data_IF_200521093434
#
_entry.id   IF_200521093434
#
_cell.length_a   1.000
_cell.length_b   1.000
_cell.length_c   1.000
_cell.angle_alpha   90.00
_cell.angle_beta   90.00
_cell.angle_gamma   90.00
#
_symmetry.space_group_name_H-M   'P 1'
#
loop_
_entity.id
_entity.type
_entity.pdbx_description
1 polymer ?
#
# COMPACT_ATOMS: atom_id res chain seq x y z
N UNK A 1 5.78 12.10 16.40
CA UNK A 1 6.59 11.30 15.83
C UNK A 1 7.90 11.99 15.54
N UNK A 2 8.28 11.65 14.46
CA UNK A 2 10.20 11.74 14.30
C UNK A 2 9.93 13.16 13.19
N UNK A 3 8.34 13.39 12.34
CA UNK A 3 8.27 14.59 11.68
C UNK A 3 7.87 15.73 12.18
N UNK A 4 7.44 15.92 13.89
CA UNK A 4 7.74 16.94 14.97
C UNK A 4 8.36 17.32 15.37
N UNK A 5 9.41 15.99 15.38
CA UNK A 5 10.99 16.76 15.95
C UNK A 5 11.74 17.25 14.95
N UNK A 6 11.76 16.95 13.62
CA UNK A 6 12.79 17.92 12.75
C UNK A 6 11.88 19.07 12.49
N UNK A 7 10.36 19.09 12.65
CA UNK A 7 9.81 20.40 12.51
C UNK A 7 10.63 21.17 13.58
N UNK A 8 10.54 20.74 14.84
CA UNK A 8 11.22 21.62 15.92
C UNK A 8 12.22 21.81 15.61
N UNK A 9 13.29 20.90 15.18
CA UNK A 9 14.95 21.21 14.72
C UNK A 9 15.34 22.00 13.75
N UNK A 10 14.31 22.44 12.37
CA UNK A 10 14.64 23.09 11.73
C UNK A 10 14.85 24.14 11.20
N UNK A 11 14.08 25.06 12.88
CA UNK A 11 13.73 26.40 12.97
C UNK A 11 12.66 27.34 11.34
N UNK A 12 12.41 26.68 10.40
CA UNK A 12 11.42 26.85 9.35
C UNK A 12 10.36 26.35 9.67
N UNK A 13 9.46 26.81 9.15
CA UNK A 13 7.99 26.99 8.90
C UNK A 13 7.42 25.64 8.01
N UNK A 14 7.60 24.76 9.08
CA UNK A 14 7.13 23.18 8.48
C UNK A 14 5.85 22.65 9.03
N UNK A 15 5.22 22.13 8.25
CA UNK A 15 3.78 21.28 8.33
C UNK A 15 4.05 19.95 8.26
N UNK A 16 3.68 19.09 9.08
CA UNK A 16 3.80 17.78 9.30
C UNK A 16 2.38 17.00 9.04
N UNK A 17 2.09 16.10 7.90
CA UNK A 17 1.33 15.24 7.67
C UNK A 17 1.37 14.06 8.09
N UNK A 18 0.77 13.47 8.56
CA UNK A 18 0.45 12.10 8.55
C UNK A 18 -0.28 11.01 7.28
N UNK A 19 0.70 11.01 6.60
CA UNK A 19 -0.20 10.21 5.79
C UNK A 19 -0.71 8.79 5.26
N UNK A 20 -0.85 8.29 6.96
CA UNK A 20 -1.53 6.93 7.00
C UNK A 20 -1.04 5.82 6.31
N UNK A 21 -0.27 6.20 5.13
CA UNK A 21 0.41 4.56 4.49
C UNK A 21 2.01 4.43 4.36
N UNK A 22 2.15 3.84 4.06
CA UNK A 22 3.43 3.35 3.18
C UNK A 22 3.73 2.88 2.23
N UNK A 23 5.10 2.60 1.89
CA UNK A 23 5.24 2.42 0.67
C UNK A 23 4.36 3.17 -0.78
N UNK A 24 4.57 2.87 -2.02
CA UNK A 24 3.78 3.75 -3.18
C UNK A 24 2.68 4.44 -3.11
N UNK A 25 1.50 4.21 -2.14
CA UNK A 25 0.58 4.80 -1.45
C UNK A 25 1.18 6.10 -1.29
N UNK A 26 2.32 6.27 -0.36
CA UNK A 26 2.60 7.67 0.35
C UNK A 26 3.49 8.11 -0.77
N UNK A 27 4.38 7.52 -1.27
CA UNK A 27 4.81 8.17 -2.95
C UNK A 27 3.71 8.68 -3.92
N UNK A 28 2.64 8.29 -4.22
CA UNK A 28 1.36 9.26 -4.95
C UNK A 28 1.44 10.51 -4.00
N UNK A 29 1.40 10.64 -3.01
CA UNK A 29 0.79 11.91 -1.92
C UNK A 29 2.35 13.00 -2.28
N UNK A 30 3.03 12.17 -2.00
CA UNK A 30 4.21 12.77 -2.41
C UNK A 30 4.72 13.87 -3.34
N UNK A 31 4.48 13.03 -4.55
CA UNK A 31 4.99 13.30 -5.81
C UNK A 31 3.68 14.03 -6.39
N UNK A 32 2.54 14.23 -6.09
CA UNK A 32 1.66 15.11 -6.72
C UNK A 32 1.58 16.34 -5.54
N UNK A 33 1.94 16.51 -4.40
CA UNK A 33 2.75 17.29 -3.12
C UNK A 33 3.55 18.29 -4.31
N UNK A 34 4.91 17.52 -4.66
CA UNK A 34 5.88 18.25 -5.40
C UNK A 34 5.26 18.65 -6.59
N UNK A 35 4.64 18.20 -7.46
CA UNK A 35 4.26 19.08 -8.74
C UNK A 35 3.43 19.56 -8.66
N UNK A 36 2.12 19.92 -7.74
CA UNK A 36 1.75 21.39 -7.14
C UNK A 36 2.51 22.35 -6.61
N UNK A 37 3.70 22.22 -5.51
CA UNK A 37 4.36 23.20 -4.95
C UNK A 37 5.28 24.10 -6.36
N UNK A 38 5.48 22.74 -7.41
CA UNK A 38 6.40 23.59 -8.61
C UNK A 38 5.55 24.27 -9.40
N UNK A 39 4.40 24.12 -9.49
CA UNK A 39 3.38 25.18 -10.22
C UNK A 39 2.72 26.51 -9.74
N UNK A 40 3.42 26.43 -8.77
CA UNK A 40 3.32 27.93 -7.60
C UNK A 40 1.73 27.48 -6.62
N UNK A 41 1.37 26.45 -6.27
CA UNK A 41 0.51 26.23 -5.24
C UNK A 41 0.90 26.56 -4.10
N UNK A 42 -0.15 27.06 -3.12
CA UNK A 42 0.18 27.60 -2.01
C UNK A 42 -0.12 26.20 -0.92
N UNK A 43 0.56 26.64 0.28
CA UNK A 43 0.45 25.39 1.10
C UNK A 43 -1.12 24.72 1.53
N UNK A 44 -1.66 25.64 1.66
CA UNK A 44 -3.02 25.25 1.91
C UNK A 44 -3.56 24.32 0.58
N UNK A 45 -3.24 24.65 -0.47
CA UNK A 45 -3.53 23.87 -2.01
C UNK A 45 -3.18 22.17 -1.79
N UNK A 46 -1.91 22.52 -1.54
CA UNK A 46 -0.91 21.49 -1.55
C UNK A 46 -1.35 20.09 -0.32
N UNK A 47 -1.89 20.95 0.74
CA UNK A 47 -2.49 19.96 2.32
C UNK A 47 -4.13 19.47 1.44
N UNK A 48 -4.59 20.47 1.29
CA UNK A 48 -5.95 19.68 0.40
C UNK A 48 -5.92 18.44 -0.38
N UNK A 49 -4.60 19.11 -1.64
CA UNK A 49 -4.44 17.56 -2.28
C UNK A 49 -3.88 16.49 -1.86
N UNK A 50 -2.97 16.59 -1.10
CA UNK A 50 -2.93 15.45 -0.32
C UNK A 50 -3.99 14.60 0.54
N UNK A 51 -4.57 15.17 1.40
CA UNK A 51 -5.53 14.71 1.64
C UNK A 51 -6.42 13.97 0.74
N UNK A 52 -6.60 14.54 -0.27
CA UNK A 52 -7.70 14.18 -1.49
C UNK A 52 -7.31 12.65 -1.56
N UNK A 53 -5.95 12.66 -2.28
CA UNK A 53 -4.94 11.33 -2.68
C UNK A 53 -5.19 10.23 -1.76
N UNK A 54 -5.31 10.80 -0.09
CA UNK A 54 -5.23 9.69 0.63
C UNK A 54 -6.42 9.07 1.16
N UNK A 55 -7.26 9.77 1.05
CA UNK A 55 -9.17 9.31 0.72
C UNK A 55 -8.82 8.59 -0.35
N UNK A 56 -8.46 9.25 -1.28
CA UNK A 56 -9.38 7.95 -2.69
C UNK A 56 -7.74 6.89 -2.89
N UNK A 57 -7.00 6.58 -1.82
CA UNK A 57 -5.75 5.41 -1.90
C UNK A 57 -6.89 4.30 -1.42
N UNK A 58 -5.84 3.19 -1.61
CA UNK A 58 -6.60 1.66 -1.12
C UNK A 58 -4.53 0.82 -0.79
N UNK A 59 -4.50 0.36 -0.26
CA UNK A 59 -3.37 -0.32 0.07
C UNK A 59 -3.96 -1.92 0.59
N UNK A 60 -3.05 -3.10 -0.43
CA UNK A 60 -3.51 -4.45 -0.10
C UNK A 60 -1.84 -4.87 0.23
N UNK A 61 -2.00 -5.66 1.00
CA UNK A 61 -0.84 -6.75 1.29
C UNK A 61 -0.80 -7.85 1.40
N UNK A 62 0.11 -8.49 0.95
CA UNK A 62 -0.19 -10.08 0.44
C UNK A 62 0.83 -10.86 1.19
N UNK A 63 0.80 -11.72 2.24
CA UNK A 63 2.19 -12.38 2.60
C UNK A 63 1.85 -13.52 2.47
N UNK A 64 2.89 -14.61 2.46
CA UNK A 64 2.69 -16.23 2.31
C UNK A 64 3.21 -16.55 3.34
N UNK A 65 3.98 -15.52 4.53
CA UNK A 65 3.45 -16.50 5.83
C UNK A 65 3.45 -15.20 7.03
N UNK A 66 3.13 -15.55 8.41
CA UNK A 66 2.87 -14.42 8.96
C UNK A 66 4.21 -14.37 10.10
N UNK A 67 4.99 -15.55 9.95
CA UNK A 67 6.21 -15.24 10.51
C UNK A 67 6.83 -14.14 11.14
N UNK A 68 7.12 -13.75 9.52
CA UNK A 68 8.13 -12.15 9.74
C UNK A 68 7.28 -11.02 10.58
N UNK A 69 5.77 -11.39 10.46
CA UNK A 69 4.79 -10.35 11.06
C UNK A 69 4.98 -10.17 12.96
N UNK A 70 5.05 -11.71 12.89
CA UNK A 70 5.38 -12.22 14.48
C UNK A 70 6.77 -11.74 14.93
N UNK A 71 7.76 -12.07 13.93
CA UNK A 71 8.96 -11.86 14.72
C UNK A 71 9.44 -10.37 14.39
N UNK A 72 8.56 -9.59 13.64
CA UNK A 72 8.75 -8.17 13.75
C UNK A 72 7.28 -7.48 14.61
N UNK A 73 6.96 -8.09 15.53
CA UNK A 73 6.30 -7.80 16.39
C UNK A 73 4.72 -6.86 16.10
N UNK A 74 4.29 -7.06 14.63
CA UNK A 74 3.21 -6.50 13.83
C UNK A 74 2.19 -6.94 13.80
N UNK A 75 2.22 -8.65 14.15
CA UNK A 75 1.31 -9.49 14.30
C UNK A 75 -0.08 -8.67 15.22
N UNK A 76 -0.16 -7.66 16.49
CA UNK A 76 -1.19 -7.42 16.79
C UNK A 76 -1.81 -6.09 15.84
N UNK A 77 -1.24 -5.41 14.97
CA UNK A 77 -1.55 -4.84 14.35
C UNK A 77 -2.81 -5.78 12.97
N UNK A 78 -2.68 -6.72 12.83
CA UNK A 78 -3.58 -7.52 11.89
C UNK A 78 -4.84 -7.78 12.56
N UNK A 79 -5.50 -7.44 12.12
CA UNK A 79 -7.12 -8.00 12.66
C UNK A 79 -8.26 -9.24 11.64
N UNK A 80 -8.62 -9.96 12.64
CA UNK A 80 -9.16 -11.15 12.19
C UNK A 80 -8.38 -12.59 11.53
N UNK A 81 -7.37 -12.63 12.14
CA UNK A 81 -6.21 -14.42 12.57
C UNK A 81 -6.52 -14.65 13.90
N UNK A 82 -6.40 -15.69 13.96
CA UNK A 82 -6.52 -16.83 14.96
C UNK A 82 -5.37 -17.23 14.97
N UNK A 83 -4.47 -17.11 16.09
CA UNK A 83 -3.45 -17.63 16.16
C UNK A 83 -2.80 -18.89 16.45
N UNK A 84 -3.78 -19.53 15.11
CA UNK A 84 -2.91 -20.86 15.69
C UNK A 84 -2.51 -21.41 13.78
N UNK A 85 -2.37 -20.20 12.77
CA UNK A 85 -1.71 -20.44 11.30
C UNK A 85 -0.86 -19.62 10.82
N UNK A 86 0.63 -20.04 11.42
CA UNK A 86 1.55 -19.30 10.81
C UNK A 86 1.87 -19.82 9.43
N UNK A 87 1.34 -20.60 8.72
CA UNK A 87 1.45 -21.24 7.48
C UNK A 87 0.22 -21.07 6.37
N UNK A 88 -0.24 -19.84 6.07
CA UNK A 88 -1.31 -19.21 5.57
C UNK A 88 -1.01 -18.01 4.47
N UNK A 89 -1.18 -18.28 3.53
CA UNK A 89 -1.19 -17.05 2.93
C UNK A 89 -2.49 -15.75 3.50
N UNK A 90 -2.18 -14.79 3.52
CA UNK A 90 -3.34 -13.79 3.85
C UNK A 90 -2.97 -12.26 3.22
N UNK A 91 -3.82 -11.78 2.34
CA UNK A 91 -4.17 -10.60 2.11
C UNK A 91 -4.72 -9.90 2.99
N UNK A 92 -4.52 -8.42 3.19
CA UNK A 92 -4.75 -7.89 4.24
C UNK A 92 -4.82 -6.14 3.50
N UNK A 93 -6.16 -5.23 3.94
CA UNK A 93 -6.07 -4.28 3.29
C UNK A 93 -5.58 -3.09 4.97
N UNK A 94 -4.69 -2.03 4.61
CA UNK A 94 -4.38 -1.23 5.26
C UNK A 94 -5.52 -0.31 5.63
N UNK A 95 -5.68 -0.14 6.89
CA UNK A 95 -6.88 0.85 7.16
C UNK A 95 -6.48 1.71 8.42
N UNK A 96 -6.54 2.98 7.95
CA UNK A 96 -6.06 3.92 9.09
C UNK A 96 -4.77 3.30 10.39
N UNK A 97 -3.86 2.95 9.24
CA UNK A 97 -2.82 2.01 9.65
C UNK A 97 -2.56 0.82 10.69
N UNK A 98 -4.04 0.33 10.53
CA UNK A 98 -3.99 -1.28 11.29
C UNK A 98 -4.48 -1.91 9.50
N UNK A 99 -4.03 -3.71 10.03
CA UNK A 99 -4.05 -4.30 8.69
C UNK A 99 -5.45 -5.28 8.87
N UNK A 100 -6.32 -4.92 8.15
CA UNK A 100 -7.76 -6.00 8.18
C UNK A 100 -7.57 -7.37 7.67
N UNK A 101 -7.43 -8.11 7.78
CA UNK A 101 -7.59 -9.54 7.01
C UNK A 101 -9.10 -9.57 5.96
N UNK A 102 -8.55 -9.45 4.28
CA UNK A 102 -9.47 -9.54 3.27
C UNK A 102 -9.37 -11.05 3.08
N UNK A 103 -8.07 -11.80 2.51
CA UNK A 103 -8.74 -12.98 2.34
C UNK A 103 -7.94 -13.85 3.02
N UNK A 104 -8.09 -15.08 3.70
CA UNK A 104 -6.62 -16.05 4.02
C UNK A 104 -7.21 -17.38 3.19
N UNK A 105 -6.10 -18.06 3.23
CA UNK A 105 -5.94 -19.73 2.80
C UNK A 105 -4.53 -20.16 2.42
N UNK A 106 -4.69 -21.70 1.44
CA UNK A 106 -3.43 -22.13 1.77
C UNK A 106 -2.99 -22.36 -0.24
N UNK A 107 -1.88 -21.77 0.20
CA UNK A 107 -1.63 -21.65 -1.63
C UNK A 107 -1.71 -20.35 -2.54
N UNK A 108 -0.72 -20.41 -3.54
CA UNK A 108 -0.84 -19.17 -4.49
C UNK A 108 -2.27 -18.64 -5.04
N UNK A 109 -3.07 -19.75 -5.04
CA UNK A 109 -5.10 -19.52 -5.17
C UNK A 109 -5.47 -18.60 -4.81
N UNK A 110 -4.62 -18.35 -3.46
CA UNK A 110 -5.48 -17.42 -2.40
C UNK A 110 -5.02 -16.11 -3.39
N UNK A 111 -3.95 -15.64 -3.59
CA UNK A 111 -3.75 -14.48 -4.14
C UNK A 111 -4.30 -14.00 -5.31
N UNK A 112 -4.23 -15.30 -6.05
CA UNK A 112 -5.51 -14.99 -7.57
C UNK A 112 -6.57 -14.98 -7.34
N UNK A 113 -7.13 -15.50 -6.22
CA UNK A 113 -8.53 -15.17 -5.73
C UNK A 113 -8.78 -14.04 -5.60
N UNK A 114 -7.98 -13.12 -4.44
CA UNK A 114 -8.25 -12.24 -4.09
C UNK A 114 -8.08 -11.07 -5.84
N UNK A 115 -6.83 -11.46 -6.07
CA UNK A 115 -6.92 -10.21 -7.67
C UNK A 115 -7.84 -10.03 -8.33
N UNK A 116 -8.91 -11.50 -8.37
CA UNK A 116 -9.84 -11.36 -9.47
C UNK A 116 -11.02 -10.64 -8.63
N UNK A 117 -10.91 -11.01 -7.86
CA UNK A 117 -12.09 -10.26 -6.86
C UNK A 117 -11.79 -8.74 -7.08
N UNK A 118 -10.78 -8.46 -6.76
CA UNK A 118 -10.46 -7.06 -6.80
C UNK A 118 -10.38 -6.25 -7.85
N UNK A 119 -10.19 -7.24 -9.14
CA UNK A 119 -9.66 -6.24 -10.10
C UNK A 119 -11.56 -6.50 -10.45
N UNK A 120 -12.74 -7.10 -10.47
CA UNK A 120 -14.14 -7.00 -10.43
C UNK A 120 -14.54 -6.05 -9.92
N UNK A 121 -14.05 -6.04 -8.38
CA UNK A 121 -14.52 -4.70 -7.50
C UNK A 121 -14.28 -3.41 -7.99
N UNK A 122 -12.89 -3.07 -8.59
CA UNK A 122 -12.74 -1.85 -9.42
C UNK A 122 -13.31 -1.65 -10.43
N UNK A 123 -13.61 -2.70 -11.11
CA UNK A 123 -14.21 -2.39 -12.50
C UNK A 123 -16.05 -1.82 -12.25
N UNK A 124 -16.79 -2.32 -11.35
CA UNK A 124 -18.10 -2.38 -11.43
C UNK A 124 -18.52 -1.36 -9.87
N UNK A 125 -17.11 -0.70 -9.24
CA UNK A 125 -17.06 0.25 -8.40
C UNK A 125 -17.51 2.10 -8.67
N UNK A 126 -17.54 1.91 -10.18
CA UNK A 126 -17.68 3.30 -10.78
C UNK A 126 -16.80 3.64 -10.68
N UNK A 127 -15.81 3.92 -10.04
CA UNK A 127 -14.26 5.05 -9.25
C UNK A 127 -13.22 4.35 -10.69
N UNK A 128 -12.92 5.42 -11.16
CA UNK A 128 -11.94 5.68 -12.21
C UNK A 128 -10.62 5.51 -11.52
N UNK A 129 -9.49 4.36 -11.99
CA UNK A 129 -7.99 3.99 -11.46
C UNK A 129 -7.53 5.43 -12.05
N UNK A 130 -6.58 5.68 -11.35
CA UNK A 130 -5.42 6.38 -11.68
C UNK A 130 -3.90 6.06 -11.71
N UNK A 131 -4.10 5.56 -10.75
CA UNK A 131 -2.44 4.40 -10.77
C UNK A 131 -2.37 3.53 -10.32
N UNK A 132 -1.96 2.65 -10.44
CA UNK A 132 -1.53 1.73 -9.60
C UNK A 132 0.20 0.93 -9.29
N UNK A 133 0.20 0.87 -7.95
CA UNK A 133 1.96 0.69 -7.57
C UNK A 133 1.59 -1.30 -7.38
N UNK A 134 2.54 -1.81 -8.02
CA UNK A 134 2.83 -3.07 -7.10
C UNK A 134 3.91 -2.83 -6.79
N UNK A 135 4.26 -3.35 -5.15
CA UNK A 135 5.34 -3.87 -4.48
C UNK A 135 5.97 -5.19 -4.38
N UNK A 136 6.96 -5.85 -4.48
CA UNK A 136 7.06 -7.28 -4.08
C UNK A 136 8.80 -7.49 -3.54
N UNK A 137 8.65 -8.23 -2.76
CA UNK A 137 9.55 -8.91 -2.50
C UNK A 137 10.15 -10.22 -2.72
N UNK A 138 11.62 -10.32 -3.32
CA UNK A 138 12.13 -11.45 -3.60
C UNK A 138 11.69 -11.72 -5.43
N UNK A 139 11.52 -12.38 -5.50
CA UNK A 139 11.30 -12.66 -7.04
C UNK A 139 10.32 -11.80 -7.40
N UNK A 140 10.68 -11.22 -8.95
CA UNK A 140 9.28 -10.59 -9.92
C UNK A 140 8.16 -11.21 -10.96
N UNK A 141 8.03 -12.84 -10.33
CA UNK A 141 7.21 -13.30 -11.21
C UNK A 141 5.33 -13.13 -10.40
N UNK A 142 5.61 -13.04 -9.47
CA UNK A 142 3.74 -12.52 -8.82
C UNK A 142 3.56 -10.87 -9.45
N UNK A 143 4.73 -10.34 -9.24
CA UNK A 143 4.20 -8.96 -9.73
C UNK A 143 4.16 -9.01 -10.76
N UNK A 144 4.73 -9.24 -11.80
CA UNK A 144 4.56 -9.23 -12.91
C UNK A 144 3.40 -10.50 -13.43
N UNK A 145 2.86 -11.25 -13.43
CA UNK A 145 1.59 -11.51 -13.07
C UNK A 145 0.47 -10.57 -12.98
N UNK A 146 0.70 -10.24 -11.95
CA UNK A 146 0.02 -8.87 -11.10
C UNK A 146 -0.48 -8.07 -12.17
N UNK A 147 0.95 -7.47 -12.67
CA UNK A 147 0.62 -6.16 -13.14
C UNK A 147 -0.12 -6.94 -14.64
N UNK A 148 0.60 -8.01 -15.54
CA UNK A 148 -0.51 -8.41 -16.57
C UNK A 148 -1.97 -8.27 -16.47
N UNK A 149 -2.73 -8.82 -15.53
CA UNK A 149 -4.14 -8.99 -15.27
C UNK A 149 -4.85 -7.48 -14.97
N UNK A 150 -3.66 -6.40 -13.90
CA UNK A 150 -4.42 -5.10 -13.81
C UNK A 150 -4.74 -4.65 -14.90
N UNK A 151 -3.27 -4.71 -16.02
CA UNK A 151 -3.72 -3.83 -17.62
C UNK A 151 -5.01 -3.53 -17.74
N UNK A 152 -6.28 -4.49 -17.16
CA UNK A 152 -7.89 -4.00 -17.96
C UNK A 152 -8.11 -2.95 -17.18
N UNK A 153 -7.46 -2.65 -15.80
CA UNK A 153 -7.90 -1.26 -15.65
C UNK A 153 -7.36 0.13 -16.54
N UNK A 154 -6.99 -0.13 -17.23
CA UNK A 154 -6.55 0.70 -18.12
C UNK A 154 -5.72 2.10 -17.46
N UNK A 155 -5.55 1.70 -16.23
CA UNK A 155 -4.39 3.28 -15.01
C UNK A 155 -2.44 2.46 -15.80
N UNK A 156 -1.75 3.50 -15.51
CA UNK A 156 -0.22 3.49 -15.55
C UNK A 156 -0.46 2.31 -14.29
N UNK A 157 1.05 1.87 -14.17
CA UNK A 157 1.45 0.60 -13.27
C UNK A 157 2.43 1.08 -12.71
N UNK A 158 3.06 0.93 -11.93
CA UNK A 158 4.39 0.94 -11.46
C UNK A 158 4.75 -0.55 -10.94
N UNK A 159 5.79 -0.87 -11.36
CA UNK A 159 6.63 -2.36 -10.26
C UNK A 159 7.65 -2.24 -10.01
N UNK A 160 7.64 -2.34 -8.40
CA UNK A 160 8.84 -1.69 -7.27
C UNK A 160 9.24 -2.89 -6.46
N UNK A 161 10.68 -3.20 -6.27
CA UNK A 161 11.00 -3.97 -5.16
C UNK A 161 10.84 -3.04 -4.33
N UNK A 162 10.37 -3.64 -2.72
CA UNK A 162 10.15 -2.81 -1.73
C UNK A 162 11.34 -3.26 -0.46
N UNK A 163 12.06 -1.92 -0.06
CA UNK A 163 12.75 -1.67 0.86
C UNK A 163 12.98 -2.59 1.53
N UNK A 164 14.28 -3.08 2.43
CA UNK A 164 14.76 -4.02 3.10
C UNK A 164 14.23 -3.55 4.70
N UNK A 165 13.61 -2.57 5.41
CA UNK A 165 12.49 -2.33 6.21
C UNK A 165 11.15 -3.42 6.10
N UNK A 166 10.20 -2.87 5.01
CA UNK A 166 9.56 -3.68 4.84
C UNK A 166 9.35 -5.40 4.39
N UNK A 167 10.68 -5.85 4.07
CA UNK A 167 11.29 -6.71 3.31
C UNK A 167 11.26 -8.20 4.80
N UNK A 168 11.74 -7.36 5.98
CA UNK A 168 11.61 -7.75 7.63
C UNK A 168 10.58 -8.15 7.81
N UNK A 169 9.67 -7.58 7.74
CA UNK A 169 8.11 -7.72 8.28
C UNK A 169 7.18 -8.80 7.46
N UNK A 170 7.30 -8.37 6.26
CA UNK A 170 6.34 -9.12 5.15
C UNK A 170 7.17 -10.45 4.86
N UNK A 171 8.38 -10.57 4.77
CA UNK A 171 9.36 -11.64 3.98
C UNK A 171 9.14 -12.14 2.46
N UNK A 172 10.07 -12.88 2.28
CA UNK A 172 10.04 -13.65 1.11
C UNK A 172 8.58 -13.69 -0.02
N UNK A 173 8.62 -13.74 -0.67
CA UNK A 173 7.04 -13.48 -1.69
C UNK A 173 6.36 -12.87 -1.15
N UNK A 174 6.59 -11.72 -0.77
CA UNK A 174 5.40 -11.09 0.00
C UNK A 174 4.97 -9.86 -1.12
N UNK A 175 3.82 -9.04 -1.31
CA UNK A 175 3.83 -7.99 -2.49
C UNK A 175 2.50 -7.13 -1.32
N UNK A 176 2.79 -5.87 -2.58
CA UNK A 176 1.57 -5.03 -2.47
C UNK A 176 1.33 -5.02 -3.64
N UNK A 177 0.09 -4.01 -3.47
CA UNK A 177 -0.86 -3.70 -5.01
C UNK A 177 -1.27 -2.47 -3.93
N UNK A 178 -1.56 -0.94 -4.64
CA UNK A 178 -1.94 0.14 -4.12
C UNK A 178 -2.19 0.80 -4.99
N UNK A 179 -3.73 1.28 -5.22
CA UNK A 179 -4.35 1.91 -6.35
C UNK A 179 -4.87 3.28 -5.91
N UNK A 180 -4.73 4.03 -6.27
CA UNK A 180 -5.40 5.59 -6.67
C UNK A 180 -6.55 5.54 -7.37
N UNK A 181 -7.76 6.06 -7.21
CA UNK A 181 -8.82 6.64 -7.78
C UNK A 181 -8.42 8.29 -8.00
N UNK A 182 -9.46 8.22 -9.17
CA UNK A 182 -9.44 9.78 -9.65
C UNK A 182 -10.52 10.59 -9.02
#
# INVERSE_FOLDING_TARGET
>A
GLGDVYKRQAGADVTVIDSTFTDQCQKFQVVQAAKLAQEGASLEEVIAKVEEIRQKSELYIGVSTLENLVKGGRIGRVTGLLSSLLNIRVVMEMIDCELNTVIKGRGVKTFNKWLDSFIEHAQTSGKKVAEIGISYCGTTDMANGFKEKLRVLGAPIAVLETGSIIQTHTGEDAFAVMVRYE
#
